data_IF_971248345188
#
_entry.id   IF_971248345188
#
_cell.length_a   1.000
_cell.length_b   1.000
_cell.length_c   1.000
_cell.angle_alpha   90.00
_cell.angle_beta   90.00
_cell.angle_gamma   90.00
#
_symmetry.space_group_name_H-M   'P 1'
#
loop_
_entity.id
_entity.type
_entity.pdbx_description
1 polymer ?
#
# COMPACT_ATOMS: atom_id res chain seq x y z
N UNK A 1 60.71 8.94 20.31
CA UNK A 1 59.42 9.34 20.82
C UNK A 1 59.42 9.44 22.43
N UNK A 2 58.59 10.55 22.79
CA UNK A 2 59.03 11.10 23.99
C UNK A 2 57.70 10.10 24.88
N UNK A 3 58.21 9.93 26.17
CA UNK A 3 57.07 9.51 27.01
C UNK A 3 55.96 9.89 27.31
N UNK A 4 55.58 11.48 26.78
CA UNK A 4 54.76 11.88 27.14
C UNK A 4 53.65 11.65 26.05
N UNK A 5 54.79 11.44 24.72
CA UNK A 5 53.70 11.26 23.64
C UNK A 5 53.23 9.95 23.61
N UNK A 6 53.28 8.66 24.07
CA UNK A 6 53.07 7.44 23.83
C UNK A 6 51.86 7.18 25.26
N UNK A 7 52.38 8.08 26.42
CA UNK A 7 51.22 8.37 27.56
C UNK A 7 49.97 8.79 27.11
N UNK A 8 49.84 10.09 26.31
CA UNK A 8 49.16 10.83 25.33
C UNK A 8 48.19 9.78 24.60
N UNK A 9 48.78 9.03 23.74
CA UNK A 9 48.49 8.17 22.70
C UNK A 9 47.11 6.86 23.29
N UNK A 10 48.46 6.32 24.69
CA UNK A 10 47.37 5.13 25.14
C UNK A 10 46.18 5.60 25.65
N UNK A 11 46.04 6.96 26.28
CA UNK A 11 45.37 7.31 27.07
C UNK A 11 43.87 7.86 25.86
N UNK A 12 44.71 7.75 24.84
CA UNK A 12 43.26 8.64 23.84
C UNK A 12 42.64 7.17 23.03
N UNK A 13 43.56 5.93 22.42
CA UNK A 13 42.83 4.50 22.51
C UNK A 13 42.16 4.40 23.40
N UNK A 14 42.44 3.95 24.48
CA UNK A 14 41.67 3.37 25.80
C UNK A 14 40.42 4.62 25.89
N UNK A 15 40.08 5.78 25.73
CA UNK A 15 39.09 6.32 25.64
C UNK A 15 38.20 6.52 24.70
N UNK A 16 38.62 5.95 23.45
CA UNK A 16 37.90 5.40 22.48
C UNK A 16 37.47 3.95 22.39
N UNK A 17 38.41 2.82 22.88
CA UNK A 17 37.43 1.09 23.09
C UNK A 17 36.21 1.69 23.93
N UNK A 18 36.32 2.33 25.04
CA UNK A 18 35.40 2.68 25.96
C UNK A 18 33.78 3.31 25.57
N UNK A 19 34.36 4.42 24.51
CA UNK A 19 33.17 4.91 23.74
C UNK A 19 32.48 3.71 22.85
N UNK A 20 33.23 2.85 22.34
CA UNK A 20 32.87 1.90 21.54
C UNK A 20 32.23 0.70 21.92
N UNK A 21 32.47 0.45 23.28
CA UNK A 21 31.73 -0.85 24.29
C UNK A 21 30.27 0.12 24.51
N UNK A 22 30.47 1.57 25.46
CA UNK A 22 28.99 1.96 25.46
C UNK A 22 28.49 2.37 24.70
N UNK A 23 28.55 2.43 22.93
CA UNK A 23 27.74 2.52 21.71
C UNK A 23 27.20 0.66 21.48
N UNK A 24 28.15 0.30 21.88
CA UNK A 24 27.69 -1.12 21.30
C UNK A 24 26.92 -1.72 22.79
N UNK A 25 26.80 -1.68 23.73
CA UNK A 25 25.86 -1.91 24.83
C UNK A 25 24.66 -0.97 24.57
N UNK A 26 24.49 0.43 24.26
CA UNK A 26 23.30 1.06 24.01
C UNK A 26 22.39 0.74 22.69
N UNK A 27 23.12 0.01 22.01
CA UNK A 27 22.50 -0.74 20.30
C UNK A 27 22.23 -2.34 21.00
N UNK A 28 22.81 -3.24 21.73
CA UNK A 28 22.15 -4.29 22.45
C UNK A 28 20.61 -3.72 23.01
N UNK A 29 21.28 -3.11 24.00
CA UNK A 29 19.47 -2.65 25.03
C UNK A 29 18.73 -2.05 24.01
N UNK A 30 18.71 -1.49 23.35
CA UNK A 30 17.44 -0.89 22.26
C UNK A 30 17.51 -2.08 21.47
N UNK A 31 17.68 -2.92 21.08
CA UNK A 31 16.83 -4.22 20.35
C UNK A 31 16.39 -4.71 21.26
N UNK A 32 16.61 -5.40 22.22
CA UNK A 32 15.97 -6.50 23.67
C UNK A 32 14.77 -5.02 23.66
N UNK A 33 14.88 -4.17 23.93
CA UNK A 33 13.49 -3.20 24.29
C UNK A 33 12.69 -3.03 22.89
N UNK A 34 13.06 -3.12 21.48
CA UNK A 34 12.58 -3.43 20.31
C UNK A 34 11.87 -4.95 20.34
N UNK A 35 12.59 -6.18 20.23
CA UNK A 35 12.10 -7.59 20.11
C UNK A 35 11.27 -7.16 21.38
N UNK A 36 11.06 -6.70 22.60
CA UNK A 36 9.86 -6.79 23.93
C UNK A 36 9.01 -6.22 23.42
N UNK A 37 8.94 -5.03 22.45
CA UNK A 37 7.63 -4.63 22.04
C UNK A 37 6.84 -4.96 21.08
N UNK A 38 7.46 -6.26 20.38
CA UNK A 38 6.98 -6.84 19.05
C UNK A 38 6.36 -7.91 19.80
N UNK A 39 5.80 -8.22 20.85
CA UNK A 39 5.46 -10.01 21.32
C UNK A 39 3.52 -9.02 22.00
N UNK A 40 3.76 -7.78 22.37
CA UNK A 40 2.42 -6.96 23.27
C UNK A 40 1.63 -6.48 22.76
N UNK A 41 1.40 -6.55 21.09
CA UNK A 41 0.07 -5.93 20.39
C UNK A 41 -0.33 -7.17 19.98
N UNK A 42 -1.10 -7.80 20.52
CA UNK A 42 -2.21 -8.51 19.78
C UNK A 42 -3.53 -6.99 18.72
N UNK A 43 -2.76 -6.79 17.45
CA UNK A 43 -3.31 -6.36 16.47
C UNK A 43 -4.94 -7.37 15.60
N UNK A 44 -5.99 -7.19 15.24
CA UNK A 44 -6.40 -7.49 14.52
C UNK A 44 -5.67 -7.43 13.19
N UNK A 45 -5.38 -8.40 12.65
CA UNK A 45 -4.82 -8.50 11.28
C UNK A 45 -5.74 -7.33 10.47
N UNK A 46 -4.93 -6.36 9.26
CA UNK A 46 -5.38 -5.73 8.56
C UNK A 46 -5.65 -7.07 7.67
N UNK A 47 -6.71 -7.49 6.99
CA UNK A 47 -6.93 -8.21 5.97
C UNK A 47 -6.04 -7.78 4.88
N UNK A 48 -4.83 -8.67 4.32
CA UNK A 48 -3.47 -8.51 3.40
C UNK A 48 -4.15 -9.01 2.49
N UNK A 49 -4.75 -7.71 1.77
CA UNK A 49 -5.36 -7.74 0.43
C UNK A 49 -4.23 -8.58 -0.58
N UNK A 50 -4.10 -9.62 -0.91
CA UNK A 50 -3.03 -10.35 -1.29
C UNK A 50 -3.47 -9.77 -2.95
N UNK A 51 -2.98 -9.03 -3.39
CA UNK A 51 -2.91 -8.24 -4.66
C UNK A 51 -2.45 -9.30 -5.77
N UNK A 52 -1.80 -10.16 -5.32
CA UNK A 52 -1.30 -10.94 -6.49
C UNK A 52 -2.31 -12.15 -6.95
N UNK A 53 -3.40 -12.87 -5.73
CA UNK A 53 -4.32 -13.38 -5.87
C UNK A 53 -5.36 -12.55 -7.34
N UNK A 54 -5.56 -11.58 -6.85
CA UNK A 54 -6.60 -10.21 -8.00
C UNK A 54 -5.50 -10.64 -9.25
N UNK A 55 -4.37 -10.27 -9.25
CA UNK A 55 -3.61 -10.26 -10.77
C UNK A 55 -3.50 -11.34 -11.43
N UNK A 56 -3.75 -12.32 -10.58
CA UNK A 56 -4.19 -13.95 -11.34
C UNK A 56 -5.43 -14.34 -11.54
N UNK A 57 -6.56 -13.72 -11.15
CA UNK A 57 -7.84 -13.79 -11.16
C UNK A 57 -7.71 -12.77 -12.53
N UNK A 58 -7.80 -11.41 -12.53
CA UNK A 58 -7.57 -10.75 -13.79
C UNK A 58 -7.05 -11.23 -14.93
N UNK A 59 -5.86 -11.66 -14.88
CA UNK A 59 -4.94 -12.41 -15.99
C UNK A 59 -5.97 -13.69 -16.81
N UNK A 60 -6.39 -14.61 -15.67
CA UNK A 60 -7.50 -16.17 -16.27
C UNK A 60 -8.46 -15.02 -16.76
N UNK A 61 -9.23 -14.15 -16.32
CA UNK A 61 -10.17 -13.41 -16.76
C UNK A 61 -10.06 -12.79 -18.33
N UNK A 62 -9.07 -11.82 -18.52
CA UNK A 62 -8.27 -11.71 -19.81
C UNK A 62 -8.52 -12.68 -20.82
N UNK A 63 -7.44 -13.76 -20.69
CA UNK A 63 -7.19 -15.15 -21.04
C UNK A 63 -8.71 -15.53 -21.87
N UNK A 64 -9.62 -15.54 -21.19
CA UNK A 64 -10.86 -15.87 -21.18
C UNK A 64 -11.95 -15.66 -22.10
N UNK A 65 -11.72 -13.90 -21.93
CA UNK A 65 -11.99 -13.59 -23.17
C UNK A 65 -11.81 -13.21 -24.32
N UNK A 66 -10.50 -13.72 -24.44
CA UNK A 66 -9.80 -13.88 -25.75
C UNK A 66 -10.58 -14.90 -26.74
N UNK A 67 -11.20 -15.83 -26.35
CA UNK A 67 -11.58 -16.86 -27.44
C UNK A 67 -13.18 -16.48 -27.48
N UNK A 68 -14.13 -15.37 -26.68
CA UNK A 68 -15.20 -15.43 -26.56
C UNK A 68 -15.45 -13.64 -27.14
N UNK A 69 -15.68 -13.41 -28.44
CA UNK A 69 -16.30 -12.40 -28.81
C UNK A 69 -17.30 -12.02 -28.44
N UNK A 70 -17.34 -11.48 -26.97
CA UNK A 70 -18.62 -10.26 -26.65
C UNK A 70 -18.57 -9.83 -25.57
N UNK A 71 -18.48 -8.43 -24.76
CA UNK A 71 -18.36 -7.15 -24.11
C UNK A 71 -18.44 -8.03 -22.87
N UNK A 72 -17.48 -7.20 -21.59
CA UNK A 72 -17.86 -7.89 -20.63
C UNK A 72 -19.19 -7.23 -19.76
N UNK A 73 -20.06 -8.31 -19.74
CA UNK A 73 -21.39 -8.12 -19.35
C UNK A 73 -21.02 -8.16 -17.89
N UNK A 74 -20.68 -7.55 -16.93
CA UNK A 74 -20.76 -7.46 -15.52
C UNK A 74 -22.47 -7.59 -15.06
N UNK A 75 -23.10 -9.38 -14.85
CA UNK A 75 -24.28 -9.14 -14.38
C UNK A 75 -23.99 -8.39 -12.76
N UNK A 76 -24.88 -7.28 -13.26
CA UNK A 76 -25.35 -6.82 -12.15
C UNK A 76 -26.55 -6.99 -11.37
N UNK A 77 -26.30 -8.07 -10.89
CA UNK A 77 -27.35 -8.69 -9.95
C UNK A 77 -27.81 -7.24 -8.65
N UNK A 78 -28.72 -6.74 -9.26
CA UNK A 78 -29.15 -6.01 -7.69
C UNK A 78 -29.67 -7.16 -6.85
N UNK A 79 -28.88 -8.00 -6.39
CA UNK A 79 -28.96 -7.96 -5.31
C UNK A 79 -29.19 -6.95 -3.89
N UNK A 80 -30.04 -6.70 -3.51
CA UNK A 80 -30.57 -5.55 -2.65
C UNK A 80 -30.29 -5.73 -0.98
N UNK A 81 -30.11 -7.17 -0.61
CA UNK A 81 -29.87 -7.90 0.20
C UNK A 81 -28.48 -8.59 0.77
N UNK A 82 -27.86 -8.29 0.24
CA UNK A 82 -25.64 -8.27 0.85
C UNK A 82 -24.95 -7.15 1.24
N UNK A 83 -26.21 -6.00 1.53
CA UNK A 83 -25.83 -5.05 2.36
C UNK A 83 -26.87 -4.66 4.23
N UNK A 84 -26.89 -5.96 4.35
CA UNK A 84 -27.62 -6.07 5.52
C UNK A 84 -26.71 -6.03 6.72
N UNK A 85 -26.24 -4.78 7.17
CA UNK A 85 -25.43 -4.64 8.25
C UNK A 85 -24.41 -3.32 7.83
N UNK A 86 -24.41 -2.83 6.55
CA UNK A 86 -23.99 -1.47 6.56
C UNK A 86 -24.73 -0.26 6.75
N UNK A 87 -24.14 0.96 7.10
CA UNK A 87 -24.83 1.81 7.79
C UNK A 87 -25.17 2.90 6.02
N UNK A 88 -26.28 3.55 6.29
CA UNK A 88 -27.09 4.66 4.98
C UNK A 88 -25.61 4.81 4.16
N UNK A 89 -25.19 5.35 4.60
CA UNK A 89 -24.01 6.46 4.12
C UNK A 89 -22.43 5.63 3.55
N UNK A 90 -22.46 4.27 4.07
CA UNK A 90 -21.79 3.78 3.89
C UNK A 90 -22.21 2.84 2.23
N UNK A 91 -23.65 2.41 2.39
CA UNK A 91 -24.07 1.69 1.15
C UNK A 91 -24.07 2.68 -0.18
N UNK A 92 -24.50 4.22 0.21
CA UNK A 92 -24.50 4.81 -0.82
C UNK A 92 -22.90 5.53 -1.52
N UNK A 93 -22.06 5.65 -0.20
CA UNK A 93 -20.66 5.84 -0.79
C UNK A 93 -20.39 4.62 -1.52
N UNK A 94 -20.38 2.81 -1.11
CA UNK A 94 -19.88 2.23 -1.97
C UNK A 94 -20.48 2.08 -3.15
N UNK A 95 -22.27 2.13 -3.46
CA UNK A 95 -22.82 2.35 -4.43
C UNK A 95 -22.28 3.42 -5.42
N UNK A 96 -21.86 4.79 -5.07
CA UNK A 96 -21.24 5.43 -6.03
C UNK A 96 -19.58 5.38 -6.75
N UNK A 97 -19.09 4.79 -5.87
CA UNK A 97 -17.77 4.37 -5.87
C UNK A 97 -17.82 2.86 -7.23
N UNK A 98 -18.48 2.16 -6.89
CA UNK A 98 -18.84 1.04 -8.02
C UNK A 98 -19.34 1.77 -9.39
N UNK A 99 -20.58 2.56 -8.95
CA UNK A 99 -20.85 3.06 -10.35
C UNK A 99 -19.40 3.60 -11.51
N UNK A 100 -18.68 4.77 -10.62
CA UNK A 100 -17.78 5.46 -10.92
C UNK A 100 -16.74 4.41 -11.76
N UNK A 101 -16.33 3.41 -11.06
CA UNK A 101 -15.16 2.06 -11.41
C UNK A 101 -16.29 1.39 -12.59
N UNK A 102 -16.61 1.34 -12.68
CA UNK A 102 -17.37 0.54 -13.94
C UNK A 102 -17.28 1.66 -15.30
N UNK A 103 -17.83 2.78 -14.85
CA UNK A 103 -17.13 3.91 -16.19
C UNK A 103 -16.08 3.67 -16.66
N UNK A 104 -14.86 3.47 -15.76
CA UNK A 104 -14.08 3.86 -16.19
C UNK A 104 -13.54 2.46 -16.89
N UNK A 105 -14.38 1.08 -16.20
CA UNK A 105 -13.59 0.01 -16.85
C UNK A 105 -14.14 0.02 -18.51
N UNK A 106 -15.26 0.62 -18.58
CA UNK A 106 -16.25 0.65 -19.44
C UNK A 106 -15.32 1.97 -20.58
N UNK A 107 -14.97 2.60 -20.26
CA UNK A 107 -14.47 3.39 -20.79
C UNK A 107 -12.72 3.57 -21.48
N UNK A 108 -12.09 2.49 -20.82
CA UNK A 108 -10.81 1.94 -21.49
C UNK A 108 -11.00 0.84 -22.08
N UNK A 109 -11.85 -0.10 -21.76
CA UNK A 109 -12.24 -1.25 -22.53
C UNK A 109 -12.99 -1.00 -23.36
N UNK A 110 -13.62 0.05 -24.19
CA UNK A 110 -13.99 0.67 -25.89
C UNK A 110 -12.83 1.23 -26.32
N UNK A 111 -12.04 1.45 -26.23
CA UNK A 111 -10.80 2.36 -26.01
C UNK A 111 -10.03 1.29 -27.53
N UNK A 112 -10.00 1.66 -28.84
CA UNK A 112 -9.52 1.53 -29.95
C UNK A 112 -7.61 1.80 -29.13
N UNK A 113 -6.84 1.09 -29.52
CA UNK A 113 -5.34 0.64 -29.19
C UNK A 113 -5.06 1.83 -29.42
N UNK A 114 -4.82 2.33 -30.48
CA UNK A 114 -4.43 4.03 -30.49
C UNK A 114 -4.75 4.77 -29.56
N UNK A 115 -5.98 5.04 -28.68
CA UNK A 115 -6.19 5.70 -28.40
C UNK A 115 -6.33 5.61 -26.59
N UNK A 116 -5.83 3.73 -26.82
CA UNK A 116 -5.61 3.11 -25.33
C UNK A 116 -4.59 4.20 -24.53
N UNK A 117 -3.72 4.38 -24.98
CA UNK A 117 -2.24 4.99 -24.20
C UNK A 117 -3.22 6.46 -23.34
N UNK A 118 -3.59 7.61 -24.22
CA UNK A 118 -4.40 8.93 -23.98
C UNK A 118 -5.27 8.18 -23.17
N UNK A 119 -6.02 7.42 -23.44
CA UNK A 119 -7.09 7.06 -22.14
C UNK A 119 -6.52 6.80 -20.78
N UNK A 120 -5.70 5.96 -20.90
CA UNK A 120 -5.01 5.71 -19.44
C UNK A 120 -4.38 6.82 -18.88
N UNK A 121 -3.32 7.38 -19.37
CA UNK A 121 -3.09 8.77 -19.34
C UNK A 121 -4.09 9.49 -18.97
N UNK A 122 -5.11 9.84 -18.95
CA UNK A 122 -6.23 10.60 -18.70
C UNK A 122 -6.82 10.23 -17.47
N UNK A 123 -6.98 8.95 -17.74
CA UNK A 123 -7.56 7.97 -16.31
C UNK A 123 -6.80 8.12 -15.24
N UNK A 124 -5.20 7.83 -15.37
CA UNK A 124 -4.10 8.00 -14.02
C UNK A 124 -4.80 9.74 -13.67
N UNK A 125 -4.63 10.63 -14.17
CA UNK A 125 -4.70 11.85 -13.93
C UNK A 125 -5.80 12.63 -13.01
N UNK A 126 -6.77 11.84 -13.64
CA UNK A 126 -8.28 11.88 -12.83
C UNK A 126 -8.17 11.01 -11.95
N UNK A 127 -7.74 9.85 -11.46
CA UNK A 127 -7.11 9.45 -10.29
C UNK A 127 -6.46 9.88 -9.40
N UNK A 128 -5.29 10.60 -9.40
CA UNK A 128 -4.40 11.27 -8.73
C UNK A 128 -5.10 12.67 -8.38
N UNK A 129 -6.00 13.49 -9.36
CA UNK A 129 -6.71 13.93 -8.67
C UNK A 129 -7.95 13.78 -7.58
N UNK A 130 -8.72 12.69 -7.60
CA UNK A 130 -9.48 12.46 -6.69
C UNK A 130 -8.85 11.62 -5.63
N UNK A 131 -7.55 11.61 -5.63
CA UNK A 131 -7.05 10.97 -4.32
C UNK A 131 -6.79 12.32 -3.80
N UNK A 132 -6.07 13.43 -3.94
CA UNK A 132 -6.27 14.23 -3.52
C UNK A 132 -6.93 15.12 -3.02
N UNK A 133 -8.15 14.93 -3.55
CA UNK A 133 -9.74 15.46 -3.38
C UNK A 133 -9.86 14.60 -1.82
N UNK A 134 -9.16 13.64 -1.69
CA UNK A 134 -10.02 12.81 -0.62
C UNK A 134 -8.97 12.93 0.44
N UNK A 135 -7.72 13.37 0.05
CA UNK A 135 -6.54 13.85 1.33
C UNK A 135 -7.17 15.14 1.81
N UNK A 136 -7.44 16.21 0.73
CA UNK A 136 -7.83 16.97 1.30
C UNK A 136 -9.07 17.67 2.60
N UNK A 137 -10.12 16.45 2.38
CA UNK A 137 -11.17 15.94 3.16
C UNK A 137 -10.96 15.61 4.21
N UNK A 138 -10.41 14.41 4.48
CA UNK A 138 -9.89 13.75 5.38
C UNK A 138 -8.82 15.01 6.34
N UNK A 139 -7.71 15.82 5.90
CA UNK A 139 -7.47 16.64 6.91
C UNK A 139 -8.31 17.91 7.31
N UNK A 140 -9.38 18.01 6.97
CA UNK A 140 -10.46 18.61 7.66
C UNK A 140 -11.32 17.99 8.86
#
# INVERSE_FOLDING_TARGET
MNLHDLAKKTIDEVSKEELHEEVENKIALAKEQEESKLEETQLDEPEVIDFNAYEKEINELIEKKSEESKEPQVLINDKQDEFAGLSFNEEVFLKNIRERVLVLFEGLSSSDEKDLRSRLDLTINFLEFLLANIEDKLKK
#
